data_IF_973408977124
#
_entry.id   IF_973408977124
#
_cell.length_a   1.000
_cell.length_b   1.000
_cell.length_c   1.000
_cell.angle_alpha   90.00
_cell.angle_beta   90.00
_cell.angle_gamma   90.00
#
_symmetry.space_group_name_H-M   'P 1'
#
loop_
_entity.id
_entity.type
_entity.pdbx_description
1 polymer ?
#
# COMPACT_ATOMS: atom_id res chain seq x y z
N UNK A 1 -18.08 0.51 10.26
CA UNK A 1 -16.89 1.00 9.34
C UNK A 1 -17.03 -0.16 7.82
N UNK A 2 -17.64 -0.29 7.00
CA UNK A 2 -18.02 -1.33 6.71
C UNK A 2 -16.56 -1.74 5.55
N UNK A 3 -16.40 -3.03 5.90
CA UNK A 3 -15.51 -4.02 5.51
C UNK A 3 -15.36 -3.99 4.25
N UNK A 4 -14.05 -4.17 3.53
CA UNK A 4 -13.98 -4.18 2.03
C UNK A 4 -12.74 -5.24 1.82
N UNK A 5 -12.24 -5.76 0.79
CA UNK A 5 -11.92 -7.23 -0.03
C UNK A 5 -10.16 -6.49 0.55
N UNK A 6 -9.66 -5.37 0.15
CA UNK A 6 -8.44 -5.39 0.34
C UNK A 6 -7.78 -5.15 1.95
N UNK A 7 -8.88 -4.49 2.74
CA UNK A 7 -8.93 -4.82 4.24
C UNK A 7 -8.74 -6.24 5.21
N UNK A 8 -9.16 -6.75 4.39
CA UNK A 8 -9.18 -8.66 4.92
C UNK A 8 -8.20 -8.94 5.95
N UNK A 9 -7.01 -8.91 5.07
CA UNK A 9 -5.43 -9.41 5.20
C UNK A 9 -5.05 -8.56 6.71
N UNK A 10 -5.22 -7.20 6.58
CA UNK A 10 -5.01 -6.50 7.63
C UNK A 10 -5.74 -6.61 8.45
N UNK A 11 -7.14 -6.91 8.81
CA UNK A 11 -7.94 -7.13 9.49
C UNK A 11 -7.82 -8.53 10.37
N UNK A 12 -7.70 -9.85 9.63
CA UNK A 12 -6.79 -10.99 10.39
C UNK A 12 -6.03 -10.82 11.01
N UNK A 13 -4.94 -9.85 10.66
CA UNK A 13 -4.15 -9.75 11.57
C UNK A 13 -3.35 -8.73 12.42
N UNK A 14 -4.88 -8.10 12.50
CA UNK A 14 -5.63 -6.66 13.49
C UNK A 14 -6.78 -5.65 13.63
N UNK A 15 -7.21 -6.20 14.28
CA UNK A 15 -8.76 -6.24 14.32
C UNK A 15 -8.92 -4.33 14.28
N UNK A 16 -8.34 -4.15 14.90
CA UNK A 16 -8.21 -2.48 15.19
C UNK A 16 -8.16 -1.87 13.76
N UNK A 17 -7.11 -2.18 12.83
CA UNK A 17 -7.46 -1.78 11.13
C UNK A 17 -8.24 -1.11 10.88
N UNK A 18 -9.55 -1.70 11.36
CA UNK A 18 -10.79 -1.97 10.32
C UNK A 18 -11.98 -0.94 11.52
N UNK A 19 -11.88 -1.51 12.81
CA UNK A 19 -12.62 -0.90 13.60
C UNK A 19 -11.61 0.38 14.35
N UNK A 20 -10.76 1.06 14.51
CA UNK A 20 -10.41 1.95 14.52
C UNK A 20 -10.64 3.22 13.50
N UNK A 21 -10.73 4.78 14.01
CA UNK A 21 -11.21 5.24 12.83
C UNK A 21 -10.04 5.59 11.97
N UNK A 22 -10.01 5.75 10.93
CA UNK A 22 -9.03 5.83 9.48
C UNK A 22 -8.82 7.13 9.79
N UNK A 23 -7.40 7.81 9.23
CA UNK A 23 -6.91 9.13 8.97
C UNK A 23 -6.79 8.85 7.09
N UNK A 24 -7.33 9.59 6.30
CA UNK A 24 -6.74 9.61 5.17
C UNK A 24 -5.93 10.19 4.70
N UNK A 25 -4.85 9.63 3.68
CA UNK A 25 -3.75 10.40 3.37
C UNK A 25 -3.71 10.02 2.20
N UNK A 26 -3.57 10.92 1.17
CA UNK A 26 -3.91 11.50 -0.15
C UNK A 26 -2.19 10.80 -0.29
N UNK A 27 -2.19 9.86 -0.97
CA UNK A 27 -0.41 9.30 -1.61
C UNK A 27 -0.47 9.01 -2.86
N UNK A 28 0.97 9.51 -3.36
CA UNK A 28 0.88 9.50 -4.80
C UNK A 28 1.35 8.41 -5.42
N UNK A 29 1.33 7.23 -5.17
CA UNK A 29 1.69 6.20 -5.29
C UNK A 29 0.22 5.22 -6.16
N UNK A 30 -0.98 6.01 -5.49
CA UNK A 30 -1.96 5.52 -5.91
C UNK A 30 -2.18 5.74 -7.40
N UNK A 31 -1.72 6.63 -7.96
CA UNK A 31 -2.17 7.11 -9.31
C UNK A 31 -1.94 6.40 -10.29
N UNK A 32 -0.02 6.12 -10.19
CA UNK A 32 0.79 5.23 -11.06
C UNK A 32 0.32 3.19 -11.31
N UNK A 33 -0.52 3.04 -9.74
CA UNK A 33 -1.17 1.90 -10.21
C UNK A 33 -2.56 1.60 -10.75
N UNK A 34 -3.28 3.24 -10.33
CA UNK A 34 -4.33 3.43 -11.51
C UNK A 34 -4.27 3.60 -12.87
N UNK A 35 -2.90 4.17 -13.43
CA UNK A 35 -2.63 4.11 -14.81
C UNK A 35 -2.51 3.02 -15.49
N UNK A 36 -2.08 2.12 -14.72
CA UNK A 36 -1.67 0.75 -14.95
C UNK A 36 -2.93 -0.05 -15.46
N UNK A 37 -3.62 0.20 -14.10
CA UNK A 37 -5.15 -0.60 -14.42
C UNK A 37 -5.99 0.16 -15.53
N UNK A 38 -6.16 1.04 -15.55
CA UNK A 38 -6.74 2.03 -16.93
C UNK A 38 -6.26 1.73 -18.03
N UNK A 39 -4.82 1.42 -18.19
CA UNK A 39 -4.37 1.09 -19.37
C UNK A 39 -4.45 -0.36 -19.86
N UNK A 40 -4.68 -1.50 -18.96
CA UNK A 40 -4.49 -2.58 -18.87
C UNK A 40 -6.40 -2.75 -19.66
N UNK A 41 -7.38 -2.22 -18.68
CA UNK A 41 -8.52 -1.94 -18.98
C UNK A 41 -9.00 -1.58 -20.71
N UNK A 42 -8.50 -0.33 -20.88
CA UNK A 42 -8.90 0.30 -22.19
C UNK A 42 -8.18 -0.24 -23.30
N UNK A 43 -6.75 -1.10 -22.89
CA UNK A 43 -6.19 -1.54 -24.14
C UNK A 43 -6.65 -3.49 -24.20
N UNK A 44 -7.60 -3.94 -23.55
CA UNK A 44 -8.28 -5.12 -23.64
C UNK A 44 -9.82 -4.85 -23.95
N UNK A 45 -10.46 -3.89 -23.91
CA UNK A 45 -11.33 -2.95 -24.24
C UNK A 45 -11.64 -2.03 -25.67
N UNK A 46 -10.45 -1.71 -25.96
CA UNK A 46 -10.55 -0.52 -27.08
C UNK A 46 -9.28 -0.60 -27.73
N UNK A 47 -8.46 -1.27 -27.24
CA UNK A 47 -7.22 -1.78 -28.34
C UNK A 47 -5.92 -0.59 -27.74
N UNK A 48 -4.47 -1.57 -27.79
CA UNK A 48 -3.52 -0.68 -27.22
C UNK A 48 -3.36 0.90 -27.78
N UNK A 49 -3.32 1.23 -28.75
CA UNK A 49 -3.38 2.48 -29.24
C UNK A 49 -4.43 3.09 -28.16
N UNK A 50 -5.47 3.29 -28.25
CA UNK A 50 -6.71 4.24 -27.08
C UNK A 50 -6.22 4.45 -26.31
N UNK A 51 -5.62 3.22 -25.12
CA UNK A 51 -4.83 2.78 -24.22
C UNK A 51 -3.32 3.91 -24.38
N UNK A 52 -3.18 3.99 -25.08
CA UNK A 52 -1.61 4.60 -24.92
C UNK A 52 -2.05 6.36 -25.78
N UNK A 53 -2.85 6.46 -25.91
CA UNK A 53 -3.39 8.51 -25.96
C UNK A 53 -4.30 8.71 -24.52
N UNK A 54 -4.84 7.96 -23.53
CA UNK A 54 -5.06 8.02 -22.36
C UNK A 54 -4.11 7.89 -21.36
N UNK A 55 -2.66 7.71 -21.84
CA UNK A 55 -1.92 7.23 -20.53
C UNK A 55 -1.38 8.35 -20.39
N UNK A 56 -0.93 8.58 -18.68
CA UNK A 56 0.04 9.53 -18.85
C UNK A 56 1.31 9.28 -19.27
N UNK A 57 1.82 11.10 -19.48
CA UNK A 57 2.87 11.06 -20.44
C UNK A 57 3.96 10.53 -19.58
N UNK A 58 4.37 10.48 -18.31
CA UNK A 58 5.55 10.10 -17.36
C UNK A 58 5.01 8.73 -17.27
N UNK A 59 4.67 8.12 -17.57
CA UNK A 59 3.88 6.12 -17.98
C UNK A 59 4.14 5.92 -19.22
N UNK A 60 4.33 6.37 -20.48
CA UNK A 60 3.73 6.44 -21.88
C UNK A 60 5.10 5.09 -21.95
N UNK A 61 6.30 5.36 -21.48
CA UNK A 61 7.35 4.37 -21.84
C UNK A 61 7.13 2.89 -21.49
N UNK A 62 6.43 2.90 -20.42
CA UNK A 62 6.45 1.56 -19.29
C UNK A 62 5.11 0.85 -20.26
N UNK A 63 4.27 1.79 -20.13
CA UNK A 63 3.11 1.40 -20.57
C UNK A 63 3.02 0.59 -22.24
N UNK A 64 3.46 1.60 -23.01
CA UNK A 64 3.73 0.75 -24.50
C UNK A 64 4.52 -0.16 -24.35
N UNK A 65 5.67 -0.72 -23.34
CA UNK A 65 5.85 -1.71 -23.46
C UNK A 65 5.10 -2.86 -22.46
N UNK A 66 4.41 -2.97 -22.34
CA UNK A 66 3.72 -3.87 -20.74
C UNK A 66 2.92 -4.89 -21.83
N UNK A 67 3.03 -6.25 -21.54
CA UNK A 67 2.66 -6.64 -22.67
C UNK A 67 1.11 -7.42 -22.26
N UNK A 68 0.08 -6.69 -23.17
CA UNK A 68 -1.29 -6.95 -22.74
C UNK A 68 -1.50 -8.60 -23.40
N UNK A 69 -0.82 -9.01 -24.25
CA UNK A 69 -1.61 -10.65 -24.76
C UNK A 69 -0.67 -11.79 -23.51
N UNK A 70 -0.48 -10.95 -22.85
CA UNK A 70 -0.43 -12.14 -21.28
C UNK A 70 -1.46 -12.21 -20.48
N UNK A 71 -2.33 -11.43 -20.64
CA UNK A 71 -3.40 -11.24 -19.88
C UNK A 71 -4.85 -11.91 -21.11
N UNK A 72 -5.36 -12.39 -20.64
CA UNK A 72 -6.44 -13.89 -21.36
C UNK A 72 -7.36 -12.92 -22.20
N UNK A 73 -7.54 -13.51 -23.07
CA UNK A 73 -8.77 -12.96 -23.90
C UNK A 73 -10.20 -13.02 -23.24
N UNK A 74 -10.68 -12.35 -23.66
CA UNK A 74 -12.53 -12.28 -22.99
C UNK A 74 -12.36 -11.79 -21.66
N UNK A 75 -11.56 -11.19 -21.06
CA UNK A 75 -11.45 -11.07 -19.58
C UNK A 75 -12.15 -9.87 -19.31
N UNK A 76 -12.89 -9.89 -18.15
CA UNK A 76 -13.55 -8.52 -17.68
C UNK A 76 -12.47 -8.04 -16.61
N UNK A 77 -12.33 -6.71 -17.13
CA UNK A 77 -12.07 -5.55 -16.23
C UNK A 77 -12.69 -4.40 -15.01
N UNK A 78 -12.31 -4.75 -13.84
CA UNK A 78 -12.67 -3.79 -12.68
C UNK A 78 -14.14 -4.01 -12.54
N UNK A 79 -14.35 -5.62 -12.33
CA UNK A 79 -15.58 -6.09 -11.79
C UNK A 79 -15.86 -5.83 -10.37
N UNK A 80 -16.77 -5.33 -10.07
CA UNK A 80 -17.23 -4.79 -8.52
C UNK A 80 -17.84 -6.06 -8.11
N UNK A 81 -18.02 -6.54 -6.92
CA UNK A 81 -18.18 -7.80 -6.02
C UNK A 81 -18.97 -6.98 -4.45
N UNK A 82 -20.08 -7.46 -4.28
CA UNK A 82 -20.75 -7.59 -2.91
C UNK A 82 -20.67 -9.14 -2.42
N UNK A 83 -20.48 -9.28 -1.18
CA UNK A 83 -20.69 -10.91 -1.04
C UNK A 83 -20.89 -10.12 0.94
N UNK A 84 -22.06 -11.07 0.79
CA UNK A 84 -22.75 -11.06 2.49
C UNK A 84 -22.00 -12.11 3.08
N UNK A 85 -21.88 -11.39 4.54
CA UNK A 85 -21.17 -12.58 5.51
C UNK A 85 -21.74 -13.21 6.25
N UNK A 86 -23.35 -12.96 6.16
CA UNK A 86 -24.13 -13.30 7.20
C UNK A 86 -25.00 -15.10 6.07
N UNK A 87 -25.23 -14.81 4.65
CA UNK A 87 -25.55 -15.27 4.02
C UNK A 87 -24.99 -16.29 3.37
N UNK A 88 -24.13 -15.45 2.75
CA UNK A 88 -23.09 -16.09 1.48
C UNK A 88 -23.16 -15.56 0.67
N UNK A 89 -24.45 -14.98 0.13
CA UNK A 89 -24.66 -14.20 -1.05
C UNK A 89 -24.09 -13.39 -2.02
N UNK A 90 -23.94 -13.55 -3.00
CA UNK A 90 -22.81 -12.65 -3.74
C UNK A 90 -23.70 -12.12 -4.89
N UNK A 91 -23.28 -10.47 -5.06
CA UNK A 91 -23.81 -9.75 -6.08
C UNK A 91 -22.69 -8.83 -6.85
N UNK A 92 -22.99 -8.72 -8.21
CA UNK A 92 -22.58 -8.05 -9.32
C UNK A 92 -23.12 -6.79 -8.93
N UNK A 93 -22.25 -5.69 -8.70
CA UNK A 93 -22.25 -4.28 -8.21
C UNK A 93 -21.85 -3.18 -8.88
N UNK A 94 -22.39 -2.08 -9.15
CA UNK A 94 -21.62 -1.41 -10.45
C UNK A 94 -20.18 -1.28 -10.36
N UNK A 95 -19.73 -0.25 -11.20
CA UNK A 95 -18.09 -0.13 -10.94
C UNK A 95 -17.69 0.32 -9.61
N UNK A 96 -16.41 0.61 -9.00
CA UNK A 96 -16.39 1.38 -7.92
C UNK A 96 -16.04 2.62 -8.32
N UNK A 97 -15.80 3.30 -9.08
CA UNK A 97 -15.66 4.64 -10.42
C UNK A 97 -16.97 5.28 -9.65
N UNK A 98 -18.47 4.79 -9.51
CA UNK A 98 -19.24 5.55 -8.81
C UNK A 98 -19.74 5.12 -7.16
N UNK A 99 -18.55 4.46 -6.37
CA UNK A 99 -18.41 4.16 -5.38
C UNK A 99 -19.56 3.15 -4.76
N UNK A 100 -19.53 2.21 -3.75
CA UNK A 100 -20.09 1.44 -3.24
C UNK A 100 -21.32 1.31 -2.91
N UNK A 101 -22.86 0.54 -3.13
CA UNK A 101 -23.87 1.35 -2.70
C UNK A 101 -24.22 1.32 -1.33
N UNK A 102 -24.45 2.65 -0.92
CA UNK A 102 -24.82 2.79 0.55
C UNK A 102 -26.00 2.40 1.27
N UNK A 103 -27.11 1.98 0.38
CA UNK A 103 -28.27 1.10 0.85
C UNK A 103 -28.17 -0.40 1.04
N UNK A 104 -26.84 -0.77 1.08
CA UNK A 104 -26.31 -2.52 1.29
C UNK A 104 -25.97 -2.10 3.28
N UNK A 105 -26.42 -2.95 3.81
CA UNK A 105 -26.23 -3.35 5.32
C UNK A 105 -24.50 -3.45 5.47
N UNK A 106 -23.94 -3.34 6.77
CA UNK A 106 -22.62 -3.72 7.28
C UNK A 106 -22.19 -4.96 7.01
N UNK A 107 -23.23 -6.20 6.90
CA UNK A 107 -22.83 -7.72 6.58
C UNK A 107 -22.49 -7.02 4.94
N UNK A 108 -22.33 -6.66 4.32
CA UNK A 108 -21.93 -6.89 2.79
C UNK A 108 -20.37 -6.47 2.78
N UNK A 109 -19.70 -7.02 2.32
CA UNK A 109 -17.99 -6.76 2.00
C UNK A 109 -18.06 -6.50 0.79
N UNK A 110 -17.26 -5.60 0.38
CA UNK A 110 -16.96 -5.14 -1.08
C UNK A 110 -15.81 -4.94 -1.30
N UNK A 111 -15.78 -5.17 -2.48
CA UNK A 111 -14.49 -5.34 -3.45
C UNK A 111 -14.40 -5.32 -4.75
N UNK A 112 -13.59 -4.76 -5.82
CA UNK A 112 -13.46 -4.57 -6.81
C UNK A 112 -12.43 -5.36 -7.38
N UNK A 113 -12.61 -6.44 -8.37
CA UNK A 113 -11.15 -7.22 -9.09
C UNK A 113 -10.21 -6.33 -10.56
N UNK A 114 -9.49 -6.61 -10.51
CA UNK A 114 -8.76 -5.91 -11.37
C UNK A 114 -9.09 -6.66 -12.96
N UNK A 115 -9.32 -7.85 -12.94
CA UNK A 115 -9.15 -8.78 -14.32
C UNK A 115 -10.30 -10.09 -13.67
N UNK A 116 -11.46 -10.56 -14.20
CA UNK A 116 -12.00 -11.94 -14.03
C UNK A 116 -12.79 -12.34 -15.31
N UNK A 117 -13.12 -13.65 -14.97
CA UNK A 117 -13.36 -13.92 -16.37
C UNK A 117 -13.53 -15.62 -16.45
N UNK A 118 -13.53 -16.32 -17.45
CA UNK A 118 -14.33 -18.17 -17.31
C UNK A 118 -12.94 -18.52 -17.84
N UNK A 119 -12.83 -19.52 -17.73
CA UNK A 119 -12.06 -20.98 -18.59
C UNK A 119 -12.83 -22.41 -18.53
N UNK A 120 -12.18 -22.92 -18.75
CA UNK A 120 -13.12 -24.07 -19.24
C UNK A 120 -13.20 -24.77 -17.76
N UNK A 121 -14.47 -24.96 -17.14
CA UNK A 121 -14.76 -25.29 -16.25
C UNK A 121 -14.27 -24.45 -14.90
N UNK A 122 -13.58 -23.56 -14.65
CA UNK A 122 -13.63 -22.52 -13.49
C UNK A 122 -13.59 -21.33 -13.87
N UNK A 123 -13.85 -20.63 -12.84
CA UNK A 123 -13.43 -18.87 -13.02
C UNK A 123 -11.75 -18.61 -12.75
N UNK A 124 -12.00 -17.56 -12.94
CA UNK A 124 -10.18 -16.59 -12.60
C UNK A 124 -10.49 -15.36 -12.49
N UNK A 125 -9.86 -14.84 -11.37
CA UNK A 125 -9.94 -13.45 -10.76
C UNK A 125 -8.22 -13.30 -10.60
N UNK A 126 -7.42 -12.29 -11.07
CA UNK A 126 -6.72 -11.45 -11.10
C UNK A 126 -6.10 -9.95 -10.63
N UNK A 127 -5.70 -10.02 -9.55
CA UNK A 127 -5.01 -8.74 -9.15
C UNK A 127 -3.78 -7.77 -9.99
N UNK A 128 -3.89 -6.70 -10.28
CA UNK A 128 -2.85 -5.93 -11.29
C UNK A 128 -1.84 -5.50 -10.02
N UNK A 129 -0.78 -5.75 -9.73
CA UNK A 129 0.20 -5.00 -9.29
C UNK A 129 1.22 -4.21 -9.11
N UNK A 130 1.80 -3.55 -9.51
CA UNK A 130 2.86 -2.49 -10.11
C UNK A 130 3.94 -2.14 -8.80
N UNK A 131 4.85 -2.81 -9.67
CA UNK A 131 5.75 -1.71 -8.86
C UNK A 131 6.79 -3.09 -8.07
N UNK A 132 7.97 -2.83 -7.28
CA UNK A 132 9.06 -3.91 -6.61
C UNK A 132 8.68 -3.79 -5.69
N UNK A 133 7.26 -3.55 -4.68
CA UNK A 133 7.00 -3.88 -3.49
C UNK A 133 5.97 -4.65 -3.41
N UNK A 134 5.35 -5.14 -5.13
CA UNK A 134 4.26 -6.29 -4.59
C UNK A 134 5.08 -7.65 -4.94
N UNK A 135 5.67 -7.51 -3.83
CA UNK A 135 6.06 -9.01 -3.39
C UNK A 135 5.67 -9.40 -2.20
N UNK A 136 5.48 -10.33 -2.08
CA UNK A 136 5.15 -11.20 -0.65
C UNK A 136 3.83 -12.03 -0.27
N UNK A 137 2.77 -11.20 -1.31
CA UNK A 137 1.58 -11.87 -1.04
C UNK A 137 1.36 -13.41 -2.06
N UNK A 138 1.35 -14.67 -1.46
CA UNK A 138 0.62 -15.86 -1.77
C UNK A 138 -0.63 -15.71 -2.55
N UNK A 139 -0.93 -15.69 -3.79
CA UNK A 139 -2.21 -15.90 -4.38
C UNK A 139 -3.04 -17.43 -3.41
N UNK A 140 -2.63 -17.97 -2.99
CA UNK A 140 -3.14 -19.45 -2.21
C UNK A 140 -3.83 -18.83 -0.77
N UNK A 141 -3.21 -17.71 -0.37
CA UNK A 141 -3.17 -17.76 1.52
C UNK A 141 -3.86 -16.51 1.13
N UNK A 142 -3.68 -15.63 -0.16
CA UNK A 142 -4.31 -14.16 -0.05
C UNK A 142 -5.72 -13.81 0.17
N UNK A 143 -6.44 -13.12 1.41
CA UNK A 143 -7.55 -13.06 1.48
C UNK A 143 -8.63 -12.19 0.49
N UNK A 144 -7.84 -10.89 -0.16
CA UNK A 144 -8.16 -10.03 -1.23
C UNK A 144 -8.66 -11.31 -2.47
N UNK A 145 -7.79 -11.71 -2.62
CA UNK A 145 -7.80 -12.62 -4.04
C UNK A 145 -8.81 -13.88 -3.82
N UNK A 146 -8.84 -14.30 -2.48
CA UNK A 146 -9.99 -15.20 -1.90
C UNK A 146 -11.70 -14.84 -1.66
N UNK A 147 -11.50 -13.31 -1.13
CA UNK A 147 -12.93 -12.58 -1.84
C UNK A 147 -13.46 -13.10 -3.37
N UNK A 148 -12.33 -12.76 -3.97
CA UNK A 148 -13.21 -12.31 -5.68
C UNK A 148 -12.90 -13.82 -5.55
N UNK A 149 -11.99 -15.03 -5.48
CA UNK A 149 -12.47 -16.18 -5.90
C UNK A 149 -13.72 -16.65 -5.54
N UNK A 150 -13.93 -16.65 -4.35
CA UNK A 150 -15.60 -17.36 -3.49
C UNK A 150 -16.65 -16.13 -4.69
N UNK A 151 -16.45 -15.25 -4.63
CA UNK A 151 -17.14 -14.14 -5.50
C UNK A 151 -17.62 -14.71 -7.02
N UNK A 152 -16.64 -15.17 -7.76
CA UNK A 152 -16.50 -15.43 -9.32
C UNK A 152 -16.54 -16.70 -9.21
N UNK A 153 -16.45 -18.24 -8.42
CA UNK A 153 -17.06 -18.82 -8.64
C UNK A 153 -18.20 -19.02 -7.99
N UNK A 154 -18.72 -18.56 -7.13
CA UNK A 154 -20.29 -18.75 -6.45
C UNK A 154 -21.17 -17.71 -8.05
N UNK A 155 -20.82 -16.85 -8.60
CA UNK A 155 -21.44 -16.00 -9.82
C UNK A 155 -21.53 -16.89 -10.80
N UNK A 156 -20.44 -17.85 -10.93
CA UNK A 156 -20.11 -18.78 -12.27
C UNK A 156 -20.79 -19.86 -11.89
N UNK A 157 -21.27 -20.74 -10.89
CA UNK A 157 -21.51 -21.74 -10.46
C UNK A 157 -20.72 -22.93 -11.00
N UNK A 158 -19.22 -21.89 -10.39
CA UNK A 158 -18.25 -22.75 -10.53
C UNK A 158 -17.80 -23.52 -8.98
N UNK A 159 -16.68 -24.65 -9.04
CA UNK A 159 -16.60 -25.48 -7.88
C UNK A 159 -14.63 -24.84 -7.54
N UNK A 160 -14.18 -24.49 -8.95
CA UNK A 160 -12.85 -23.81 -8.82
C UNK A 160 -12.41 -22.40 -9.29
N UNK A 161 -11.56 -21.83 -9.06
CA UNK A 161 -11.44 -20.83 -9.66
C UNK A 161 -9.62 -20.18 -9.30
N UNK A 162 -8.73 -20.41 -10.13
CA UNK A 162 -7.43 -19.46 -10.83
C UNK A 162 -7.72 -18.32 -9.56
N UNK A 163 -6.75 -18.30 -9.13
CA UNK A 163 -6.64 -16.56 -8.56
C UNK A 163 -4.93 -16.58 -8.72
N UNK A 164 -4.60 -15.37 -8.96
CA UNK A 164 -3.09 -14.84 -9.07
C UNK A 164 -3.00 -13.26 -9.03
N UNK A 165 -1.79 -12.73 -8.59
CA UNK A 165 -1.34 -12.00 -8.92
C UNK A 165 -0.59 -11.09 -10.52
N UNK A 166 -1.03 -10.11 -11.19
CA UNK A 166 -0.11 -9.87 -12.20
C UNK A 166 0.30 -8.85 -12.03
N UNK A 167 1.74 -8.95 -12.15
CA UNK A 167 2.79 -8.21 -11.20
C UNK A 167 3.71 -7.91 -12.68
N UNK A 168 3.29 -5.84 -12.63
CA UNK A 168 4.05 -5.42 -13.82
C UNK A 168 4.59 -4.47 -12.84
N UNK A 169 6.17 -4.13 -13.18
CA UNK A 169 7.34 -4.17 -12.89
C UNK A 169 7.90 -2.65 -13.79
N UNK A 170 8.46 -2.08 -13.34
CA UNK A 170 9.48 -0.88 -14.27
C UNK A 170 10.31 -1.38 -15.61
N UNK A 171 10.62 -2.79 -16.03
CA UNK A 171 11.00 -3.01 -16.68
C UNK A 171 10.14 -3.44 -17.63
N UNK A 172 8.81 -3.21 -17.38
CA UNK A 172 7.59 -3.69 -18.40
C UNK A 172 7.33 -4.97 -18.82
N UNK A 173 8.19 -5.50 -17.57
CA UNK A 173 7.10 -7.19 -17.81
C UNK A 173 5.84 -7.07 -16.90
N UNK A 174 5.19 -8.31 -17.09
CA UNK A 174 4.00 -8.74 -16.81
C UNK A 174 3.91 -10.06 -16.20
N UNK A 175 4.24 -10.56 -15.19
CA UNK A 175 4.31 -11.81 -14.27
C UNK A 175 3.45 -12.26 -13.98
N UNK A 176 2.14 -13.25 -14.62
CA UNK A 176 1.26 -13.68 -14.16
C UNK A 176 1.93 -15.39 -12.70
N UNK A 177 1.67 -14.47 -11.40
CA UNK A 177 1.64 -15.81 -10.63
C UNK A 177 0.12 -16.05 -10.20
N UNK A 178 -0.13 -17.71 -10.36
CA UNK A 178 -1.48 -18.32 -10.18
C UNK A 178 -1.16 -19.62 -9.78
N UNK A 179 -2.51 -19.96 -8.81
CA UNK A 179 -3.01 -21.06 -8.35
C UNK A 179 -4.16 -21.29 -8.66
N UNK A 180 -4.66 -22.51 -8.52
CA UNK A 180 -6.06 -22.98 -8.57
C UNK A 180 -6.50 -23.00 -6.71
N UNK A 181 -7.79 -22.59 -6.42
CA UNK A 181 -8.23 -22.79 -5.76
C UNK A 181 -9.57 -23.81 -5.53
N UNK A 182 -9.53 -25.06 -5.19
CA UNK A 182 -10.55 -26.42 -5.49
C UNK A 182 -11.77 -25.70 -4.47
N UNK A 183 -12.73 -26.33 -4.44
CA UNK A 183 -13.64 -25.92 -3.43
C UNK A 183 -14.05 -25.99 -2.04
N UNK A 184 -12.81 -27.15 -1.15
CA UNK A 184 -12.22 -26.94 -0.33
C UNK A 184 -11.73 -25.58 0.29
N UNK A 185 -10.86 -25.17 -0.82
CA UNK A 185 -10.00 -23.78 -0.28
C UNK A 185 -10.71 -22.64 -0.38
N UNK A 186 -12.29 -22.68 -1.19
CA UNK A 186 -12.45 -21.83 -1.78
C UNK A 186 -13.70 -21.55 -0.33
N UNK A 187 -14.05 -22.75 0.21
CA UNK A 187 -15.01 -22.80 1.45
C UNK A 187 -14.10 -22.42 2.54
N UNK A 188 -13.02 -22.87 3.03
CA UNK A 188 -12.09 -22.37 3.85
C UNK A 188 -11.83 -20.88 4.17
N UNK A 189 -11.94 -20.67 2.65
CA UNK A 189 -11.26 -19.20 2.33
C UNK A 189 -12.95 -18.04 2.76
N UNK A 190 -13.95 -18.91 2.42
CA UNK A 190 -15.43 -17.72 2.93
C UNK A 190 -15.71 -18.18 4.58
N UNK A 191 -15.45 -19.45 5.20
CA UNK A 191 -15.00 -19.35 6.77
C UNK A 191 -14.21 -18.14 7.32
N UNK A 192 -12.65 -18.08 6.61
CA UNK A 192 -12.03 -17.09 7.08
C UNK A 192 -12.51 -15.65 7.26
N UNK A 193 -13.16 -15.35 6.25
CA UNK A 193 -13.62 -14.13 5.59
C UNK A 193 -14.61 -13.40 6.97
N UNK A 194 -15.64 -14.47 6.97
CA UNK A 194 -16.64 -14.85 7.80
C UNK A 194 -15.97 -14.47 8.98
N UNK A 195 -15.13 -14.96 9.60
CA UNK A 195 -14.40 -15.07 11.02
C UNK A 195 -14.11 -13.66 11.07
N UNK A 196 -13.21 -12.69 10.20
CA UNK A 196 -12.82 -11.61 10.23
C UNK A 196 -14.40 -10.51 10.78
N UNK A 197 -15.39 -10.78 9.60
CA UNK A 197 -16.81 -9.56 10.04
C UNK A 197 -17.05 -10.52 11.21
N UNK A 198 -17.19 -11.29 11.60
CA UNK A 198 -17.78 -11.60 13.03
C UNK A 198 -17.11 -10.77 14.25
N UNK A 199 -15.70 -10.76 13.88
CA UNK A 199 -14.98 -10.17 15.12
C UNK A 199 -14.84 -8.75 14.92
N UNK A 200 -14.19 -8.21 13.65
CA UNK A 200 -15.13 -6.83 13.51
C UNK A 200 -16.42 -6.25 14.34
N UNK A 201 -17.92 -7.09 13.66
CA UNK A 201 -18.91 -6.93 14.66
C UNK A 201 -19.07 -7.12 16.05
N UNK A 202 -18.33 -8.19 16.46
CA UNK A 202 -18.32 -8.42 17.92
C UNK A 202 -17.07 -7.47 18.87
N UNK A 203 -16.33 -6.62 17.76
CA UNK A 203 -15.44 -5.84 18.72
C UNK A 203 -15.67 -4.03 18.88
N UNK A 204 -15.96 -3.53 20.00
CA UNK A 204 -15.76 -2.07 20.35
C UNK A 204 -14.19 -1.69 20.36
N UNK A 205 -14.35 -0.52 19.20
CA UNK A 205 -12.51 0.11 19.02
C UNK A 205 -12.15 0.25 20.07
N UNK A 206 -12.69 0.56 21.61
CA UNK A 206 -11.89 0.90 22.73
C UNK A 206 -11.22 -0.32 23.34
N UNK A 207 -11.67 -1.51 22.49
CA UNK A 207 -11.12 -3.17 23.33
C UNK A 207 -11.09 -3.82 22.39
N UNK A 208 -10.67 -3.31 21.35
CA UNK A 208 -9.59 -3.40 19.90
C UNK A 208 -8.52 -4.42 20.62
N UNK A 209 -8.27 -5.88 20.48
CA UNK A 209 -6.90 -6.17 20.24
C UNK A 209 -6.07 -5.90 19.12
N UNK A 210 -4.74 -4.88 19.84
CA UNK A 210 -3.95 -4.22 18.78
C UNK A 210 -2.40 -4.84 18.31
N UNK A 211 -2.32 -5.30 17.48
CA UNK A 211 -0.82 -5.93 17.13
C UNK A 211 0.06 -4.89 16.13
N UNK A 212 0.98 -5.11 16.02
CA UNK A 212 2.02 -4.15 15.46
C UNK A 212 2.92 -4.96 14.98
N UNK A 213 2.95 -4.88 13.35
CA UNK A 213 3.58 -5.27 12.42
C UNK A 213 3.51 -5.32 11.11
N UNK A 214 4.01 -5.58 9.93
CA UNK A 214 4.37 -5.14 8.43
C UNK A 214 2.29 -4.71 8.05
N UNK A 215 2.10 -5.37 8.54
CA UNK A 215 0.62 -4.97 8.03
C UNK A 215 -0.28 -3.26 8.30
N UNK A 216 0.70 -2.98 9.23
CA UNK A 216 0.50 -1.27 9.83
C UNK A 216 1.12 -0.70 8.82
N UNK A 217 1.97 -0.93 8.14
CA UNK A 217 2.39 0.01 6.83
C UNK A 217 1.45 0.94 6.33
N UNK A 218 0.70 0.32 6.16
CA UNK A 218 -0.52 0.65 4.70
C UNK A 218 -1.92 0.64 5.95
N UNK A 219 -2.04 0.80 6.99
CA UNK A 219 -2.98 0.41 8.12
C UNK A 219 -3.60 2.26 8.14
N UNK A 220 -5.04 2.40 7.77
CA UNK A 220 -5.55 3.69 7.76
C UNK A 220 -5.88 4.21 9.14
N UNK A 221 -5.81 3.29 9.83
CA UNK A 221 -5.44 3.70 11.61
C UNK A 221 -4.57 4.02 12.46
N UNK A 222 -3.24 3.82 11.34
CA UNK A 222 -1.89 3.76 11.91
C UNK A 222 -1.51 5.08 13.22
N UNK A 223 -1.86 6.28 12.31
CA UNK A 223 -1.61 7.67 13.55
C UNK A 223 -2.72 7.96 14.56
N UNK A 224 -3.73 7.42 14.24
CA UNK A 224 -5.19 6.91 15.71
C UNK A 224 -4.59 5.44 16.72
N UNK A 225 -3.82 4.47 16.69
CA UNK A 225 -3.41 3.48 17.08
C UNK A 225 -2.80 3.53 18.24
N UNK A 226 -3.59 3.24 19.43
CA UNK A 226 -2.89 3.46 20.91
C UNK A 226 -0.90 2.42 20.81
N UNK A 227 -1.32 1.63 19.97
CA UNK A 227 0.00 0.47 20.07
C UNK A 227 0.83 1.08 19.35
N UNK A 228 1.12 1.70 18.01
CA UNK A 228 1.61 2.71 17.56
C UNK A 228 2.09 4.03 18.40
N UNK A 229 1.05 4.48 19.02
CA UNK A 229 1.49 5.50 19.91
C UNK A 229 1.79 5.55 20.89
N UNK A 230 2.06 4.26 21.51
CA UNK A 230 2.00 3.82 22.81
C UNK A 230 4.08 4.49 23.41
N UNK A 231 4.47 4.12 22.48
CA UNK A 231 5.92 4.03 22.35
C UNK A 231 6.22 5.31 22.52
N UNK A 232 5.34 6.20 21.81
CA UNK A 232 5.81 7.65 21.65
C UNK A 232 5.51 8.39 23.09
N UNK A 233 3.85 8.23 23.28
CA UNK A 233 3.08 8.84 24.50
C UNK A 233 4.37 8.66 26.20
N UNK A 234 4.71 7.33 26.20
CA UNK A 234 5.44 7.21 26.84
C UNK A 234 7.07 7.79 26.91
N UNK A 235 7.74 8.42 25.86
CA UNK A 235 8.41 9.25 25.32
C UNK A 235 8.22 10.60 25.75
N UNK A 236 6.91 10.84 25.28
CA UNK A 236 6.61 12.19 25.32
C UNK A 236 6.20 12.79 26.87
N UNK A 237 5.39 11.49 27.93
CA UNK A 237 4.85 11.71 29.25
C UNK A 237 5.88 11.88 30.43
N UNK A 238 7.21 11.53 29.85
CA UNK A 238 7.90 11.24 31.11
C UNK A 238 9.66 10.99 30.48
N UNK A 239 9.84 11.05 29.65
CA UNK A 239 11.08 11.03 28.96
C UNK A 239 11.91 11.79 28.54
N UNK A 240 11.01 12.77 27.94
CA UNK A 240 11.44 14.01 26.88
C UNK A 240 12.45 15.12 28.29
N UNK A 241 12.01 14.95 29.23
CA UNK A 241 12.82 15.69 30.34
C UNK A 241 13.84 14.83 30.70
N UNK A 242 13.68 13.90 30.59
CA UNK A 242 15.24 12.47 31.02
C UNK A 242 16.02 12.73 29.65
N UNK A 243 15.04 12.67 28.45
CA UNK A 243 16.47 13.20 27.40
C UNK A 243 17.36 14.32 26.78
N UNK A 244 16.11 15.11 27.25
CA UNK A 244 16.77 16.36 27.21
C UNK A 244 17.44 16.98 28.36
N UNK A 245 17.37 15.95 29.47
CA UNK A 245 19.11 16.17 30.63
C UNK A 245 19.45 15.13 30.34
N UNK A 246 19.67 14.25 29.79
CA UNK A 246 20.55 13.16 29.76
C UNK A 246 21.66 13.47 28.55
N UNK A 247 22.66 13.72 28.65
CA UNK A 247 23.71 13.07 27.49
C UNK A 247 23.59 11.82 26.61
N UNK A 248 23.12 12.27 25.31
CA UNK A 248 22.96 11.05 24.49
C UNK A 248 24.25 10.44 24.79
N UNK A 249 24.42 9.26 24.99
CA UNK A 249 25.27 7.96 25.31
C UNK A 249 26.30 8.34 23.91
N UNK A 250 27.75 8.18 24.33
CA UNK A 250 28.54 8.51 23.14
C UNK A 250 28.22 7.40 21.98
N UNK A 251 28.44 8.10 20.81
CA UNK A 251 28.54 7.08 19.58
C UNK A 251 28.81 5.70 19.72
N UNK A 252 29.96 5.76 20.27
CA UNK A 252 30.93 4.39 20.39
C UNK A 252 30.11 3.33 21.09
N UNK A 253 29.68 3.83 22.62
CA UNK A 253 29.01 3.35 23.35
C UNK A 253 27.49 2.74 22.84
N UNK A 254 27.08 3.41 22.30
CA UNK A 254 25.86 2.86 21.70
C UNK A 254 26.59 1.99 20.27
N UNK A 255 27.48 1.85 19.50
CA UNK A 255 28.13 1.06 18.47
C UNK A 255 27.80 -0.05 19.68
N UNK A 256 28.61 -0.35 20.76
CA UNK A 256 28.97 -1.46 21.46
C UNK A 256 27.78 -2.30 21.96
N UNK A 257 26.75 -1.32 21.99
CA UNK A 257 25.71 -1.56 22.70
C UNK A 257 24.78 -2.99 21.18
N UNK A 258 24.65 -1.95 20.47
CA UNK A 258 23.98 -2.54 19.08
C UNK A 258 25.22 -3.55 18.63
N UNK A 259 26.22 -3.88 18.27
CA UNK A 259 27.31 -4.75 18.26
C UNK A 259 26.85 -6.03 19.14
N UNK A 260 26.53 -5.84 20.61
CA UNK A 260 26.34 -7.08 21.39
C UNK A 260 24.43 -7.45 21.36
N UNK A 261 24.00 -7.19 20.28
CA UNK A 261 22.88 -7.77 20.00
C UNK A 261 22.74 -8.83 18.92
N UNK A 262 21.83 -9.81 19.43
CA UNK A 262 21.47 -10.65 18.93
C UNK A 262 20.72 -10.27 17.09
N UNK A 263 21.22 -11.36 15.97
CA UNK A 263 20.80 -10.81 14.72
C UNK A 263 19.37 -10.29 14.52
N UNK A 264 18.85 -11.30 15.72
CA UNK A 264 16.90 -11.14 15.71
C UNK A 264 16.72 -9.73 16.61
N UNK A 265 17.45 -9.15 17.67
CA UNK A 265 17.23 -8.23 18.08
C UNK A 265 17.87 -7.00 17.18
N UNK A 266 18.70 -6.87 16.31
CA UNK A 266 19.14 -6.04 15.83
C UNK A 266 18.14 -5.56 14.56
N UNK A 267 17.30 -7.03 13.89
CA UNK A 267 16.45 -6.55 13.04
C UNK A 267 15.64 -5.98 13.57
N UNK A 268 14.68 -6.22 14.81
CA UNK A 268 13.44 -5.81 15.91
C UNK A 268 14.11 -4.16 16.11
N UNK A 269 15.17 -4.03 16.72
CA UNK A 269 15.54 -2.98 16.56
C UNK A 269 15.48 -1.54 15.43
N UNK A 270 15.88 -1.74 14.41
CA UNK A 270 16.13 -1.26 13.12
C UNK A 270 14.57 -1.33 12.67
N UNK A 271 13.47 -2.07 12.70
CA UNK A 271 11.62 -1.92 12.48
C UNK A 271 11.34 -0.61 13.43
N UNK A 272 11.98 -0.96 14.74
CA UNK A 272 11.60 0.01 15.49
C UNK A 272 12.18 1.44 15.33
N UNK A 273 13.54 1.61 14.83
CA UNK A 273 14.01 2.86 15.04
C UNK A 273 13.32 3.68 13.27
N UNK A 274 12.80 2.86 12.38
CA UNK A 274 12.10 3.38 11.22
C UNK A 274 10.95 3.40 11.23
N UNK A 275 10.14 3.01 12.05
CA UNK A 275 8.74 3.29 12.69
C UNK A 275 8.91 4.79 13.53
N UNK A 276 9.93 4.95 14.35
CA UNK A 276 9.79 6.22 15.11
C UNK A 276 10.87 7.30 14.62
N UNK A 277 11.30 6.97 13.31
CA UNK A 277 11.61 8.03 12.23
C UNK A 277 10.25 8.89 11.55
N UNK A 278 9.54 7.47 11.24
CA UNK A 278 8.27 8.20 10.29
C UNK A 278 7.45 8.98 11.00
N UNK A 279 7.05 8.28 12.80
CA UNK A 279 6.65 9.35 13.67
C UNK A 279 7.38 10.40 13.64
N UNK A 280 8.53 10.69 13.46
CA UNK A 280 8.75 12.08 13.56
C UNK A 280 8.76 12.90 12.79
N UNK A 281 8.81 12.31 11.25
CA UNK A 281 8.82 12.57 10.39
C UNK A 281 7.10 13.79 10.18
N UNK A 282 5.98 12.44 10.78
CA UNK A 282 4.52 12.96 11.06
C UNK A 282 4.42 14.17 12.03
N UNK A 283 5.17 14.18 13.12
CA UNK A 283 4.97 15.04 14.27
C UNK A 283 5.69 16.39 13.90
N UNK A 284 6.84 16.45 12.86
CA UNK A 284 7.25 17.65 11.60
C UNK A 284 6.32 18.21 11.38
N UNK A 285 5.56 17.14 10.37
CA UNK A 285 4.49 17.59 9.54
C UNK A 285 3.59 18.46 10.13
N UNK A 286 3.12 18.00 11.59
CA UNK A 286 2.15 18.54 12.36
C UNK A 286 2.33 19.96 12.65
N UNK A 287 3.96 19.98 13.03
CA UNK A 287 4.26 21.44 13.75
C UNK A 287 4.58 22.20 12.25
N UNK A 288 4.92 21.78 11.27
CA UNK A 288 4.59 22.67 10.23
C UNK A 288 3.91 23.45 9.70
N UNK A 289 2.57 22.68 9.87
CA UNK A 289 1.28 23.01 10.02
C UNK A 289 1.26 24.13 10.43
N UNK A 290 0.96 23.77 11.84
CA UNK A 290 0.34 24.95 12.36
C UNK A 290 1.69 26.12 12.62
N UNK A 291 2.72 25.69 11.97
CA UNK A 291 3.82 27.14 12.11
C UNK A 291 3.12 28.12 10.50
N UNK A 292 2.16 27.90 9.38
CA UNK A 292 1.88 27.45 8.19
C UNK A 292 0.66 28.73 8.47
N UNK A 293 -0.21 28.49 9.62
CA UNK A 293 -0.99 29.50 10.51
C UNK A 293 -0.55 30.94 11.38
N UNK A 294 0.45 30.49 12.38
CA UNK A 294 0.96 31.07 13.47
C UNK A 294 2.42 30.70 13.64
N UNK A 295 3.29 31.62 13.64
CA UNK A 295 4.77 31.41 13.52
C UNK A 295 4.80 31.11 14.65
N UNK A 296 6.06 29.93 15.41
CA UNK A 296 6.60 29.12 16.14
C UNK A 296 7.62 29.45 17.04
N UNK A 297 7.57 30.53 17.71
CA UNK A 297 9.09 30.28 18.79
C UNK A 297 9.86 29.38 18.77
N UNK A 298 11.23 29.52 18.45
CA UNK A 298 12.40 28.77 18.53
C UNK A 298 13.34 28.88 20.15
N UNK A 299 13.71 28.14 20.66
CA UNK A 299 14.45 28.34 21.85
C UNK A 299 15.65 28.95 21.61
N UNK A 300 16.26 29.17 20.28
CA UNK A 300 17.50 29.60 19.63
C UNK A 300 16.93 31.41 19.48
N UNK A 301 15.59 31.66 19.63
CA UNK A 301 15.17 32.64 19.20
C UNK A 301 14.91 32.98 17.74
N UNK A 302 14.67 32.48 17.08
CA UNK A 302 14.44 31.76 15.94
C UNK A 302 12.65 31.76 15.57
N UNK A 303 12.15 32.13 14.57
CA UNK A 303 10.54 31.47 14.73
C UNK A 303 10.68 30.07 12.85
N UNK A 304 9.75 29.44 13.14
CA UNK A 304 9.30 28.00 12.28
C UNK A 304 8.56 28.82 11.62
N UNK A 305 8.57 29.52 10.29
CA UNK A 305 7.33 29.92 9.93
C UNK A 305 7.34 29.19 8.38
N UNK A 306 6.47 29.04 7.74
CA UNK A 306 6.36 28.61 6.07
C UNK A 306 6.88 29.80 5.67
N UNK A 307 7.73 29.57 5.00
CA UNK A 307 8.39 30.74 4.13
C UNK A 307 7.99 30.28 2.65
N UNK A 308 6.41 30.55 2.15
CA UNK A 308 6.67 30.26 0.59
C UNK A 308 7.41 31.11 -0.36
N UNK A 309 9.11 30.04 -0.28
CA UNK A 309 9.29 29.87 -1.62
C UNK A 309 8.46 30.06 -3.07
N UNK A 310 7.90 31.17 -3.63
CA UNK A 310 7.61 30.91 -4.36
C UNK A 310 8.82 30.26 -5.55
N UNK A 311 7.54 29.28 -6.10
CA UNK A 311 8.64 28.16 -6.91
C UNK A 311 8.50 28.98 -8.47
N UNK A 312 10.01 30.00 -8.42
CA UNK A 312 10.25 30.38 -9.58
C UNK A 312 9.85 28.91 -10.63
N UNK A 313 9.34 29.11 -11.48
CA UNK A 313 8.70 28.37 -12.61
C UNK A 313 10.04 28.74 -13.42
N UNK A 314 11.32 27.79 -13.00
CA UNK A 314 12.16 28.03 -13.99
C UNK A 314 11.91 27.87 -15.89
N UNK A 315 11.74 28.82 -16.57
CA UNK A 315 11.45 28.99 -18.16
C UNK A 315 12.14 27.44 -18.45
N UNK A 316 11.52 26.92 -19.66
CA UNK A 316 11.28 25.82 -19.85
C UNK A 316 13.19 25.88 -20.71
N UNK A 317 13.43 27.13 -21.09
CA UNK A 317 15.53 27.63 -21.56
C UNK A 317 15.92 27.77 -20.85
N UNK A 318 15.72 28.16 -19.67
CA UNK A 318 16.51 28.10 -17.88
C UNK A 318 17.33 26.31 -17.99
N UNK A 319 15.88 25.78 -17.92
CA UNK A 319 15.90 24.10 -17.54
C UNK A 319 16.75 23.68 -18.43
N UNK A 320 16.49 24.10 -20.06
CA UNK A 320 17.31 23.24 -20.78
C UNK A 320 18.96 23.65 -20.55
N UNK A 321 19.09 24.80 -20.27
CA UNK A 321 20.35 25.55 -19.94
C UNK A 321 21.06 25.00 -18.86
N UNK A 322 20.36 24.24 -17.65
CA UNK A 322 20.75 24.01 -16.11
C UNK A 322 21.07 22.09 -17.16
N UNK A 323 20.36 21.65 -18.06
CA UNK A 323 20.53 20.34 -18.30
C UNK A 323 21.60 19.70 -19.28
N UNK A 324 21.89 21.05 -19.96
CA UNK A 324 23.02 21.27 -21.11
C UNK A 324 25.06 21.02 -20.06
N UNK A 325 24.32 22.16 -19.12
CA UNK A 325 26.18 22.42 -18.38
C UNK A 325 25.90 21.57 -17.15
N UNK A 326 24.66 20.13 -16.65
CA UNK A 326 25.55 19.46 -16.10
C UNK A 326 25.64 18.20 -16.92
N UNK A 327 25.30 18.49 -18.44
CA UNK A 327 25.73 17.20 -19.40
C UNK A 327 27.01 17.63 -19.40
N UNK A 328 27.57 18.88 -19.19
CA UNK A 328 28.67 19.26 -20.39
C UNK A 328 30.06 18.84 -18.60
N UNK A 329 29.54 19.07 -17.49
CA UNK A 329 29.90 19.00 -16.35
C UNK A 329 30.25 17.20 -16.11
N UNK A 330 29.58 16.46 -16.71
CA UNK A 330 29.60 15.04 -16.43
C UNK A 330 30.84 14.82 -17.39
N UNK A 331 30.49 15.13 -18.98
CA UNK A 331 31.67 14.73 -20.06
C UNK A 331 32.87 15.12 -19.64
N UNK A 332 33.14 16.55 -18.94
CA UNK A 332 34.17 17.04 -18.06
C UNK A 332 34.61 16.13 -17.07
N UNK A 333 34.03 14.99 -16.49
CA UNK A 333 34.40 14.74 -14.89
C UNK A 333 34.37 15.15 -14.08
N UNK A 334 33.48 16.65 -14.03
CA UNK A 334 33.53 17.45 -12.71
C UNK A 334 32.70 17.09 -12.05
N UNK A 335 31.10 16.21 -12.31
CA UNK A 335 30.14 15.25 -11.77
C UNK A 335 30.33 13.91 -11.84
N UNK A 336 30.85 13.42 -10.83
CA UNK A 336 31.18 11.57 -10.56
C UNK A 336 29.71 11.60 -9.57
N UNK A 337 28.33 10.73 -10.66
CA UNK A 337 27.44 10.35 -9.56
C UNK A 337 27.77 9.15 -9.17
N UNK A 338 28.21 9.61 -7.61
CA UNK A 338 27.97 8.47 -6.50
C UNK A 338 26.76 8.27 -6.10
N UNK A 339 26.90 6.69 -6.86
CA UNK A 339 25.16 5.97 -5.88
C UNK A 339 25.37 5.95 -4.46
N UNK A 340 24.88 6.62 -3.79
CA UNK A 340 25.02 6.06 -2.28
C UNK A 340 25.15 4.86 -2.36
N UNK A 341 25.91 3.74 -1.77
CA UNK A 341 25.45 2.54 -1.29
C UNK A 341 23.99 2.16 -0.44
N UNK A 342 23.11 1.67 -1.32
CA UNK A 342 22.03 1.73 -0.97
C UNK A 342 21.49 0.14 0.37
N UNK A 343 21.89 0.27 1.39
CA UNK A 343 21.50 -1.24 2.14
C UNK A 343 20.15 -1.06 1.83
N UNK A 344 20.12 -3.03 1.34
CA UNK A 344 18.76 -3.08 1.12
C UNK A 344 18.32 -3.82 2.18
N UNK A 345 17.38 -4.43 3.00
CA UNK A 345 16.95 -5.54 3.52
C UNK A 345 17.09 -6.81 2.55
N UNK A 346 17.97 -7.46 2.43
CA UNK A 346 17.79 -8.67 1.89
C UNK A 346 16.72 -10.06 2.37
N UNK A 347 16.45 -10.79 1.67
CA UNK A 347 15.72 -11.71 2.18
C UNK A 347 16.59 -13.24 2.49
N UNK A 348 16.22 -13.42 2.99
CA UNK A 348 16.81 -14.75 3.75
C UNK A 348 16.97 -15.62 3.05
N UNK A 349 17.92 -16.44 2.15
CA UNK A 349 17.91 -17.48 1.65
C UNK A 349 17.51 -18.63 2.90
N UNK A 350 16.04 -19.21 2.16
CA UNK A 350 16.36 -20.60 2.97
C UNK A 350 17.33 -21.84 2.51
#
# INVERSE_FOLDING_TARGET
>A
MRLTASALSRAESCIGSVVLPPVREEGDYAASGQAVDDFIRIGKTEGREAALAQAPAEMLRYLAALPLEKIPDGVECQVAFAYNALTGEVRRIPSRSTGYPEDMGEEWIFGSTDLTGMRPRRAFVWDVKWGEYATGRDPETDLQLGLYAVCAAKLAGVDECETGFARADWKADLVPETTVLDEWQLAAMEERIRGIWRRQQATAPAEAPLSVGDHCTYCPARRNCPAQMQPVQLALAGRLNELAGAALPALEEARERIEALTLADMGRLYERLDAAEDYLKMLRGIIREHARSEPLPLPNGKELREVQWGAQKVSPEAQARIEAVKEQCRVEGLIQTVKAPQVRPMKARK
#
